data_IF_102013889720
#
_entry.id   IF_102013889720
#
_cell.length_a   1.000
_cell.length_b   1.000
_cell.length_c   1.000
_cell.angle_alpha   90.00
_cell.angle_beta   90.00
_cell.angle_gamma   90.00
#
_symmetry.space_group_name_H-M   'P 1'
#
loop_
_entity.id
_entity.type
_entity.pdbx_description
1 polymer ?
#
# COMPACT_ATOMS: atom_id res chain seq x y z
N UNK A 1 8.61 -18.77 9.68
CA UNK A 1 9.06 -18.30 10.56
C UNK A 1 8.17 -16.94 10.77
N UNK A 2 6.92 -16.59 11.57
CA UNK A 2 6.77 -15.13 12.04
C UNK A 2 7.93 -14.57 13.02
N UNK A 3 8.77 -13.84 12.24
CA UNK A 3 9.31 -12.96 13.18
C UNK A 3 8.71 -12.02 14.14
N UNK A 4 8.42 -12.37 15.45
CA UNK A 4 7.66 -11.49 16.14
C UNK A 4 8.14 -10.22 16.71
N UNK A 5 8.13 -9.44 15.59
CA UNK A 5 9.22 -8.55 15.05
C UNK A 5 7.63 -6.86 15.46
N UNK A 6 7.97 -6.25 16.65
CA UNK A 6 7.21 -5.06 17.06
C UNK A 6 8.05 -3.74 17.15
N UNK A 7 7.47 -2.91 16.68
CA UNK A 7 7.70 -1.17 16.73
C UNK A 7 6.83 -0.08 17.34
N UNK A 8 7.44 1.10 17.75
CA UNK A 8 6.57 1.89 18.11
C UNK A 8 5.60 2.29 16.63
N UNK A 9 4.26 2.42 16.78
CA UNK A 9 3.78 2.64 15.49
C UNK A 9 3.93 4.02 15.02
N UNK A 10 4.06 5.18 15.81
CA UNK A 10 4.42 6.37 15.31
C UNK A 10 6.02 6.29 14.41
N UNK A 11 6.68 5.75 15.14
CA UNK A 11 8.52 4.99 14.18
C UNK A 11 7.89 4.48 12.92
N UNK A 12 7.27 3.54 13.04
CA UNK A 12 6.79 2.35 12.05
C UNK A 12 6.60 3.73 10.88
N UNK A 13 5.33 4.11 11.14
CA UNK A 13 4.62 5.27 10.22
C UNK A 13 5.62 6.53 9.67
N UNK A 14 6.60 6.88 10.04
CA UNK A 14 7.50 7.69 9.79
C UNK A 14 8.28 7.14 8.79
N UNK A 15 9.12 5.84 9.21
CA UNK A 15 9.93 5.24 8.81
C UNK A 15 9.03 4.62 6.66
N UNK A 16 8.30 4.71 7.12
CA UNK A 16 7.10 3.99 5.91
C UNK A 16 6.94 5.19 5.29
N UNK A 17 6.69 6.15 5.54
CA UNK A 17 6.47 7.69 4.89
C UNK A 17 7.92 7.95 4.28
N UNK A 18 8.62 8.05 4.80
CA UNK A 18 10.17 8.34 4.17
C UNK A 18 10.41 7.22 3.15
N UNK A 19 9.85 5.74 3.39
CA UNK A 19 10.58 4.91 2.56
C UNK A 19 9.78 4.88 1.00
N UNK A 20 8.83 5.17 1.87
CA UNK A 20 7.28 5.52 0.17
C UNK A 20 8.37 6.79 -0.70
N UNK A 21 8.83 7.31 -0.12
CA UNK A 21 9.20 8.63 -0.86
C UNK A 21 10.22 8.06 -1.79
N UNK A 22 11.47 7.72 -0.87
CA UNK A 22 12.52 6.70 -1.41
C UNK A 22 12.25 6.13 -2.43
N UNK A 23 11.06 5.00 -2.79
CA UNK A 23 11.16 4.23 -3.73
C UNK A 23 9.84 5.18 -4.73
N UNK A 24 9.56 6.35 -4.96
CA UNK A 24 9.23 7.60 -5.97
C UNK A 24 7.86 7.73 -5.53
N UNK A 25 7.12 7.57 -4.49
CA UNK A 25 5.58 6.73 -4.79
C UNK A 25 5.18 8.76 -4.25
N UNK A 26 4.40 9.34 -5.05
CA UNK A 26 3.65 10.52 -5.12
C UNK A 26 3.06 11.15 -3.76
N UNK A 27 3.46 12.40 -3.60
CA UNK A 27 2.96 13.10 -2.10
C UNK A 27 1.47 12.68 -2.15
N UNK A 28 0.75 12.48 -2.92
CA UNK A 28 -0.61 12.37 -2.81
C UNK A 28 -0.88 11.24 -2.63
N UNK A 29 -0.19 9.81 -3.18
CA UNK A 29 -0.29 8.50 -2.29
C UNK A 29 0.13 8.23 -0.82
N UNK A 30 1.57 9.21 -0.65
CA UNK A 30 1.73 8.97 0.57
C UNK A 30 0.46 9.37 1.99
N UNK A 31 0.06 10.99 1.50
CA UNK A 31 -0.55 11.29 2.15
C UNK A 31 -1.97 10.71 2.55
N UNK A 32 -2.28 10.01 1.28
CA UNK A 32 -3.69 8.57 1.57
C UNK A 32 -3.19 7.69 2.30
N UNK A 33 -1.80 7.15 2.49
CA UNK A 33 -1.87 6.30 3.47
C UNK A 33 -1.40 6.83 5.12
N UNK A 34 -0.82 7.75 5.17
CA UNK A 34 -0.50 8.09 6.17
C UNK A 34 -1.83 9.04 7.04
N UNK A 35 -3.27 9.22 6.46
CA UNK A 35 -4.58 9.41 6.53
C UNK A 35 -5.65 8.17 7.25
N UNK A 36 -4.85 7.13 6.21
CA UNK A 36 -5.76 5.82 6.65
C UNK A 36 -4.99 5.03 7.70
N UNK A 37 -3.82 5.71 8.12
CA UNK A 37 -3.38 5.42 9.14
C UNK A 37 -3.56 6.04 10.37
N UNK A 38 -3.57 7.49 10.16
CA UNK A 38 -3.98 8.37 11.46
C UNK A 38 -5.84 8.39 11.63
N UNK A 39 -6.97 8.02 10.75
CA UNK A 39 -8.10 8.35 10.95
C UNK A 39 -8.55 6.92 11.49
N UNK A 40 -8.23 5.53 10.95
CA UNK A 40 -8.54 4.34 10.85
C UNK A 40 -8.04 3.52 11.81
N UNK A 41 -6.50 3.24 12.31
CA UNK A 41 -5.85 2.25 12.53
C UNK A 41 -5.31 2.99 13.95
N UNK A 42 -5.16 4.06 13.98
CA UNK A 42 -4.38 4.81 15.21
C UNK A 42 -5.57 4.49 16.34
N UNK A 43 -6.86 5.21 15.90
CA UNK A 43 -7.55 4.89 16.98
C UNK A 43 -8.05 3.14 17.84
N UNK A 44 -8.23 2.55 16.66
CA UNK A 44 -8.28 1.19 16.81
C UNK A 44 -7.08 0.57 18.21
N UNK A 45 -5.73 1.35 17.49
CA UNK A 45 -4.79 0.65 18.67
C UNK A 45 -5.09 1.64 20.08
N UNK A 46 -5.16 2.90 20.08
CA UNK A 46 -5.40 3.69 21.15
C UNK A 46 -6.95 2.78 22.20
N UNK A 47 -7.69 2.66 21.42
CA UNK A 47 -8.65 2.04 22.00
C UNK A 47 -8.29 0.51 23.22
N UNK A 48 -7.34 -0.02 22.10
CA UNK A 48 -6.96 -1.45 22.51
C UNK A 48 -5.80 -1.19 23.78
N UNK A 49 -4.84 0.01 24.13
CA UNK A 49 -3.55 0.57 24.56
C UNK A 49 -2.32 0.02 23.52
N UNK A 50 -2.41 -0.39 22.69
CA UNK A 50 -1.37 -1.11 21.75
C UNK A 50 -0.93 -0.07 20.78
N UNK A 51 0.78 0.13 22.20
CA UNK A 51 2.01 0.91 20.96
C UNK A 51 2.52 0.67 20.12
N UNK A 52 2.88 -0.43 20.73
CA UNK A 52 4.18 -1.45 19.71
C UNK A 52 3.24 -2.31 18.73
N UNK A 53 3.07 -1.96 17.60
CA UNK A 53 2.47 -2.24 16.14
C UNK A 53 3.26 -3.94 16.21
N UNK A 54 2.65 -5.05 15.66
CA UNK A 54 2.96 -5.85 14.65
C UNK A 54 2.04 -6.28 14.02
N UNK A 55 2.70 -7.65 13.00
CA UNK A 55 2.14 -7.49 11.43
C UNK A 55 0.69 -8.46 12.23
N UNK A 56 0.85 -9.14 13.48
CA UNK A 56 -0.34 -9.70 13.62
C UNK A 56 -1.87 -8.86 14.45
N UNK A 57 -1.10 -7.64 15.03
CA UNK A 57 -2.18 -6.23 14.90
C UNK A 57 -2.74 -5.76 13.84
N UNK A 58 -1.71 -5.58 13.21
CA UNK A 58 -2.46 -5.59 11.88
C UNK A 58 -3.15 -6.67 11.22
N UNK A 59 -3.20 -7.33 11.41
CA UNK A 59 -4.21 -8.76 10.73
C UNK A 59 -5.50 -8.55 11.62
N UNK A 60 -5.61 -8.82 13.21
CA UNK A 60 -6.49 -8.11 14.00
C UNK A 60 -7.33 -7.15 13.35
N UNK A 61 -6.63 -5.91 13.08
CA UNK A 61 -7.52 -4.68 12.66
C UNK A 61 -8.01 -5.30 11.24
N UNK A 62 -7.60 -5.67 10.48
CA UNK A 62 -8.43 -5.73 8.97
C UNK A 62 -9.14 -6.48 9.37
N UNK A 63 -9.41 -8.07 9.85
CA UNK A 63 -9.87 -8.29 10.44
C UNK A 63 -11.31 -8.17 11.06
N UNK A 64 -11.38 -6.95 12.26
CA UNK A 64 -12.13 -6.48 12.49
C UNK A 64 -12.86 -5.32 11.32
N UNK A 65 -12.45 -4.67 10.35
CA UNK A 65 -13.03 -3.54 10.22
C UNK A 65 -13.52 -4.08 8.38
N UNK A 66 -12.71 -4.95 8.11
CA UNK A 66 -12.79 -5.44 5.83
C UNK A 66 -14.60 -5.74 5.57
N UNK A 67 -15.26 -6.77 6.55
CA UNK A 67 -16.49 -7.42 6.29
C UNK A 67 -17.74 -6.06 6.24
N UNK A 68 -17.70 -4.89 6.59
CA UNK A 68 -18.15 -3.63 6.38
C UNK A 68 -17.71 -2.44 5.70
N UNK A 69 -17.18 -3.22 4.56
CA UNK A 69 -16.30 -2.07 4.00
C UNK A 69 -16.56 -2.01 2.31
N UNK A 70 -17.08 -1.46 1.63
CA UNK A 70 -17.09 -1.44 0.17
C UNK A 70 -15.72 -2.15 -0.19
N UNK A 71 -15.80 -1.98 -1.46
CA UNK A 71 -14.66 -3.07 -2.27
C UNK A 71 -13.29 -1.83 -2.26
N UNK A 72 -13.58 -1.03 -2.63
CA UNK A 72 -12.94 0.12 -2.70
C UNK A 72 -12.26 0.76 -1.69
N UNK A 73 -12.59 1.21 -0.28
CA UNK A 73 -11.97 1.45 0.68
C UNK A 73 -11.55 0.30 1.48
N UNK A 74 -12.08 -1.21 1.02
CA UNK A 74 -11.65 -2.14 1.54
C UNK A 74 -9.92 -2.58 0.97
N UNK A 75 -9.95 -2.22 -0.29
CA UNK A 75 -8.69 -2.34 -0.98
C UNK A 75 -7.11 -1.54 -0.76
N UNK A 76 -8.01 -0.06 -0.33
CA UNK A 76 -6.60 0.93 0.30
C UNK A 76 -6.50 0.78 1.55
N UNK A 77 -7.29 0.31 2.23
CA UNK A 77 -6.76 0.20 3.89
C UNK A 77 -6.55 -1.32 3.78
N UNK A 78 -6.85 -1.93 3.24
CA UNK A 78 -5.73 -3.66 3.37
C UNK A 78 -3.92 -3.27 2.63
N UNK A 79 -3.72 -2.12 1.85
CA UNK A 79 -2.55 -2.26 1.47
C UNK A 79 -1.84 -1.21 2.56
N UNK A 80 -2.62 0.09 2.99
CA UNK A 80 -2.02 0.49 4.27
C UNK A 80 -1.69 0.38 4.94
N UNK A 81 -2.56 -0.89 5.49
CA UNK A 81 -1.52 -2.18 6.71
C UNK A 81 -0.92 -2.81 6.29
N UNK A 82 -0.83 -3.19 5.08
CA UNK A 82 0.37 -4.30 4.60
C UNK A 82 1.34 -3.85 4.36
N UNK A 83 1.64 -2.58 4.23
CA UNK A 83 3.06 -1.73 4.02
C UNK A 83 3.33 -1.41 5.49
N UNK A 84 2.82 -1.60 6.47
CA UNK A 84 3.52 -1.29 7.74
C UNK A 84 4.21 -2.98 8.07
N UNK A 85 3.05 -3.56 7.90
CA UNK A 85 3.48 -5.09 7.88
C UNK A 85 4.97 -5.56 7.18
N UNK A 86 4.37 -5.18 5.74
CA UNK A 86 5.77 -5.30 5.30
C UNK A 86 7.07 -5.03 5.48
N UNK A 87 6.97 -3.70 5.48
CA UNK A 87 8.11 -2.55 6.05
C UNK A 87 8.87 -3.45 7.48
N UNK A 88 7.77 -3.50 7.76
CA UNK A 88 8.32 -3.92 9.89
C UNK A 88 8.83 -5.74 9.52
N UNK A 89 8.79 -6.67 8.70
CA UNK A 89 8.88 -7.98 8.43
C UNK A 89 10.27 -7.63 7.62
N UNK A 90 10.54 -6.65 6.40
CA UNK A 90 11.43 -7.41 5.48
C UNK A 90 12.43 -5.72 5.42
N UNK A 91 11.99 -4.83 5.57
CA UNK A 91 12.40 -3.66 5.20
C UNK A 91 12.21 -3.01 4.26
N UNK A 92 11.61 -3.54 3.02
CA UNK A 92 10.86 -3.78 1.95
C UNK A 92 9.07 -2.99 2.14
N UNK A 93 8.93 -2.08 1.02
CA UNK A 93 7.30 -1.98 0.59
C UNK A 93 7.62 -2.39 -0.59
N UNK A 94 6.99 -3.90 -0.84
CA UNK A 94 6.94 -4.43 -2.30
C UNK A 94 5.78 -3.62 -3.50
N UNK A 95 6.19 -3.11 -4.27
CA UNK A 95 5.35 -2.46 -5.70
C UNK A 95 4.22 -3.13 -5.99
N UNK A 96 2.93 -2.35 -5.98
CA UNK A 96 1.63 -3.29 -6.55
C UNK A 96 1.88 -3.52 -8.16
N UNK A 97 2.58 -5.05 -8.17
CA UNK A 97 2.21 -5.08 -10.19
C UNK A 97 0.99 -4.94 -10.09
N UNK A 98 0.74 -4.01 -11.11
CA UNK A 98 -0.38 -3.66 -11.84
C UNK A 98 0.08 -4.68 -13.24
N UNK A 99 -1.00 -5.86 -13.09
CA UNK A 99 -0.67 -6.56 -14.36
C UNK A 99 -1.52 -5.28 -15.42
N UNK A 100 -0.30 -5.44 -16.65
CA UNK A 100 -0.55 -4.59 -17.81
C UNK A 100 -1.40 -5.37 -18.13
N UNK A 101 -2.52 -5.49 -18.83
CA UNK A 101 -3.61 -6.35 -19.40
C UNK A 101 -3.11 -5.40 -21.24
N UNK A 102 -2.61 -6.24 -22.14
CA UNK A 102 -2.08 -6.33 -23.29
C UNK A 102 -3.53 -6.09 -23.83
N UNK A 103 -3.71 -4.66 -23.95
CA UNK A 103 -4.25 -4.32 -25.06
C UNK A 103 -4.14 -4.47 -26.47
N UNK A 104 -3.93 -5.35 -27.35
CA UNK A 104 -3.88 -5.22 -28.66
C UNK A 104 -4.80 -4.22 -29.71
N UNK A 105 -3.96 -3.30 -30.40
CA UNK A 105 -4.38 -2.36 -30.89
C UNK A 105 -4.82 -3.15 -32.49
N UNK A 106 -5.80 -3.30 -32.59
CA UNK A 106 -6.60 -4.19 -33.63
C UNK A 106 -6.78 -2.36 -34.74
N UNK A 107 -6.41 -3.05 -35.86
CA UNK A 107 -7.20 -2.21 -37.29
C UNK A 107 -6.43 -1.03 -37.93
N UNK A 108 -6.75 -0.18 -38.25
CA UNK A 108 -6.19 0.85 -39.50
C UNK A 108 -5.42 1.71 -38.07
N UNK A 109 -6.14 2.01 -37.03
CA UNK A 109 -5.34 3.15 -36.33
C UNK A 109 -4.37 2.77 -35.52
N UNK A 110 -4.20 1.30 -35.02
CA UNK A 110 -3.07 0.32 -34.57
C UNK A 110 -2.41 0.56 -35.70
N UNK A 111 -2.09 0.31 -36.79
CA UNK A 111 -1.26 0.03 -37.56
C UNK A 111 -0.26 1.06 -37.54
N UNK A 112 -1.05 2.41 -37.70
CA UNK A 112 -1.02 3.62 -37.41
C UNK A 112 -0.06 4.01 -36.54
N UNK A 113 -0.71 3.90 -35.50
CA UNK A 113 0.37 3.78 -34.03
C UNK A 113 1.75 3.50 -34.01
N UNK A 114 1.37 1.72 -34.40
CA UNK A 114 2.79 0.81 -34.22
C UNK A 114 4.25 1.29 -35.55
N UNK A 115 3.55 1.90 -36.33
CA UNK A 115 4.30 2.98 -37.49
C UNK A 115 4.81 3.96 -37.37
N UNK A 116 4.11 4.94 -36.13
CA UNK A 116 4.82 6.04 -35.38
C UNK A 116 5.81 5.79 -34.93
N UNK A 117 5.62 4.32 -33.88
CA UNK A 117 6.74 4.52 -32.74
C UNK A 117 7.93 3.16 -33.73
N UNK A 118 8.14 2.60 -34.71
CA UNK A 118 8.92 2.16 -35.25
C UNK A 118 10.18 3.77 -36.24
N UNK A 119 9.43 4.55 -35.84
CA UNK A 119 9.69 5.77 -36.42
C UNK A 119 10.79 6.73 -35.94
N UNK A 120 10.85 6.65 -34.56
CA UNK A 120 11.59 7.03 -33.53
C UNK A 120 12.71 5.89 -33.20
N UNK A 121 13.70 5.73 -34.66
CA UNK A 121 15.22 5.68 -34.25
C UNK A 121 16.20 6.70 -34.78
#
# INVERSE_FOLDING_TARGET
MSNNKKKNIHVLMQECTEHLRFLGYSEACITLHQKKWSEYLLPYLQEKGIVFYSTEVGECYLKSVLPDLTPFPKRVLTRSVHILSSYLDTGVIPKKIVQVEEHPLPGEIGEAARLFFERTD
#
